data_IF_058183524958
#
_entry.id   IF_058183524958
#
_cell.length_a   1.000
_cell.length_b   1.000
_cell.length_c   1.000
_cell.angle_alpha   90.00
_cell.angle_beta   90.00
_cell.angle_gamma   90.00
#
_symmetry.space_group_name_H-M   'P 1'
#
loop_
_entity.id
_entity.type
_entity.pdbx_description
1 polymer ?
#
# COMPACT_ATOMS: atom_id res chain seq x y z
N UNK A 1 13.54 35.89 -21.28
CA UNK A 1 13.73 35.11 -20.10
C UNK A 1 12.84 34.11 -19.41
N UNK A 2 12.52 33.25 -19.73
CA UNK A 2 10.79 32.36 -19.87
C UNK A 2 11.17 31.70 -18.18
N UNK A 3 10.10 32.01 -17.26
CA UNK A 3 10.43 31.55 -16.31
C UNK A 3 9.87 29.62 -16.24
N UNK A 4 10.86 29.11 -15.73
CA UNK A 4 10.92 27.18 -15.56
C UNK A 4 9.54 27.11 -14.84
N UNK A 5 8.72 26.52 -14.75
CA UNK A 5 7.67 25.81 -14.98
C UNK A 5 8.47 24.82 -13.57
N UNK A 6 7.83 24.77 -12.15
CA UNK A 6 8.29 23.61 -11.01
C UNK A 6 7.91 22.18 -11.69
N UNK A 7 9.18 21.39 -11.72
CA UNK A 7 9.39 20.27 -12.18
C UNK A 7 8.28 19.22 -11.55
N UNK A 8 7.83 18.69 -12.77
CA UNK A 8 7.11 17.56 -12.76
C UNK A 8 8.28 16.57 -11.86
N UNK A 9 8.05 15.63 -11.25
CA UNK A 9 9.18 14.39 -10.37
C UNK A 9 9.91 13.83 -11.65
N UNK A 10 11.11 13.76 -11.87
CA UNK A 10 11.60 13.04 -12.74
C UNK A 10 11.79 11.76 -12.23
N UNK A 11 10.98 10.90 -13.21
CA UNK A 11 11.21 9.54 -13.01
C UNK A 11 11.95 9.01 -12.26
N UNK A 12 11.95 8.06 -11.10
CA UNK A 12 12.61 7.57 -10.27
C UNK A 12 13.46 6.66 -10.59
N UNK A 13 13.03 5.76 -12.00
CA UNK A 13 13.55 5.17 -12.45
C UNK A 13 15.02 5.87 -12.82
N UNK A 14 14.55 7.41 -13.59
CA UNK A 14 15.68 7.95 -14.16
C UNK A 14 17.09 8.24 -13.36
N UNK A 15 16.58 8.86 -12.04
CA UNK A 15 17.68 9.20 -10.91
C UNK A 15 18.44 8.34 -10.42
N UNK A 16 17.60 6.77 -9.96
CA UNK A 16 18.58 5.96 -10.01
C UNK A 16 19.46 5.36 -11.14
N UNK A 17 19.05 5.40 -12.30
CA UNK A 17 20.21 5.39 -13.19
C UNK A 17 20.97 6.22 -13.37
N UNK A 18 20.73 7.49 -13.42
CA UNK A 18 21.91 8.60 -13.49
C UNK A 18 22.89 8.88 -11.98
N UNK A 19 22.19 8.05 -10.58
CA UNK A 19 23.05 8.02 -9.40
C UNK A 19 23.17 6.79 -9.42
N UNK A 20 24.16 6.33 -9.48
CA UNK A 20 24.63 4.52 -9.17
C UNK A 20 25.24 4.50 -7.33
N UNK A 21 24.59 3.11 -7.40
CA UNK A 21 24.70 3.26 -5.97
C UNK A 21 25.70 3.69 -5.03
N UNK A 22 27.22 2.44 -5.88
CA UNK A 22 28.80 2.70 -5.32
C UNK A 22 29.03 4.00 -5.41
N UNK A 23 28.93 4.93 -6.40
CA UNK A 23 29.88 6.55 -6.42
C UNK A 23 28.88 7.35 -5.52
N UNK A 24 27.18 6.69 -5.02
CA UNK A 24 26.42 7.68 -4.27
C UNK A 24 27.28 7.40 -2.86
N UNK A 25 27.31 6.02 -2.12
CA UNK A 25 28.35 5.55 -1.31
C UNK A 25 29.39 6.04 -0.51
N UNK A 26 30.69 6.31 -2.12
CA UNK A 26 31.66 6.36 -1.71
C UNK A 26 32.00 8.15 -2.01
N UNK A 27 31.16 8.59 -2.86
CA UNK A 27 30.74 10.53 -2.53
C UNK A 27 30.63 10.68 -0.74
N UNK A 28 29.88 9.97 -0.31
CA UNK A 28 29.28 9.85 1.11
C UNK A 28 30.35 9.49 2.28
N UNK A 29 31.15 9.16 1.73
CA UNK A 29 32.72 9.24 2.78
C UNK A 29 33.11 7.62 3.19
N UNK A 30 32.32 6.68 2.77
CA UNK A 30 32.45 5.47 2.55
C UNK A 30 33.27 4.82 2.54
N UNK A 31 34.22 4.03 2.63
CA UNK A 31 35.49 3.61 2.15
C UNK A 31 34.77 2.01 1.84
N UNK A 32 34.80 1.73 0.13
CA UNK A 32 34.70 0.28 -0.07
C UNK A 32 35.81 -0.43 -0.74
N UNK A 33 36.25 -1.98 -0.56
CA UNK A 33 36.79 -2.77 -1.24
C UNK A 33 36.28 -3.40 -1.81
N UNK A 34 36.99 -3.91 -3.29
CA UNK A 34 36.23 -5.22 -4.08
C UNK A 34 36.22 -6.15 -3.20
N UNK A 35 35.29 -7.06 -3.06
CA UNK A 35 34.95 -8.39 -2.34
C UNK A 35 34.35 -9.45 -3.98
N UNK A 36 34.47 -9.11 -4.58
CA UNK A 36 33.78 -10.31 -5.77
C UNK A 36 34.16 -9.44 -7.31
N UNK A 37 33.21 -10.11 -7.90
CA UNK A 37 32.87 -9.82 -9.54
C UNK A 37 32.18 -8.42 -9.38
N UNK A 38 30.94 -8.77 -8.65
CA UNK A 38 30.11 -7.44 -8.35
C UNK A 38 29.57 -6.84 -6.98
N UNK A 39 30.47 -7.07 -6.30
CA UNK A 39 30.40 -6.93 -4.85
C UNK A 39 31.70 -6.17 -4.48
N UNK A 40 30.99 -4.96 -3.42
CA UNK A 40 31.53 -3.81 -2.95
C UNK A 40 31.65 -4.64 -1.39
N UNK A 41 32.79 -4.25 -0.44
CA UNK A 41 32.41 -4.40 1.01
C UNK A 41 33.44 -3.25 1.78
N UNK A 42 32.37 -2.86 2.98
CA UNK A 42 32.97 -1.53 3.82
C UNK A 42 32.58 -1.80 5.39
N UNK A 43 33.26 -0.80 5.98
CA UNK A 43 32.09 -0.97 7.42
C UNK A 43 30.68 -0.45 6.96
N UNK A 44 30.19 -0.01 7.70
CA UNK A 44 28.34 0.14 7.87
C UNK A 44 28.86 1.51 8.34
N UNK A 45 28.24 2.60 7.60
CA UNK A 45 28.05 4.11 8.01
C UNK A 45 26.81 3.80 9.11
N UNK A 46 25.16 3.38 9.45
CA UNK A 46 24.41 3.47 9.43
C UNK A 46 24.80 2.57 11.19
N UNK A 47 26.03 2.19 11.95
CA UNK A 47 25.86 2.04 12.91
C UNK A 47 27.71 1.58 13.41
N UNK A 48 27.92 1.65 14.41
CA UNK A 48 29.16 1.46 15.13
C UNK A 48 30.03 0.39 14.43
N UNK A 49 30.38 0.16 14.06
CA UNK A 49 30.59 -1.05 13.22
C UNK A 49 32.52 -1.10 12.61
N UNK A 50 32.99 -2.43 13.55
CA UNK A 50 34.17 -2.93 13.50
C UNK A 50 34.91 -3.61 12.34
N UNK A 51 34.19 -4.31 12.13
CA UNK A 51 34.33 -5.65 10.81
C UNK A 51 33.29 -5.43 9.93
N UNK A 52 34.04 -5.33 8.18
CA UNK A 52 33.24 -4.85 7.40
C UNK A 52 31.78 -5.86 7.05
N UNK A 53 31.07 -5.27 7.35
CA UNK A 53 29.74 -5.92 7.55
C UNK A 53 28.50 -5.19 6.47
N UNK A 54 28.95 -3.97 5.62
CA UNK A 54 28.52 -3.43 5.03
C UNK A 54 28.69 -4.05 3.07
N UNK A 55 27.61 -4.32 2.60
CA UNK A 55 27.92 -5.05 0.74
C UNK A 55 27.27 -3.80 0.26
N UNK A 56 27.57 -3.63 -0.69
CA UNK A 56 27.14 -3.00 -2.40
C UNK A 56 27.29 -3.61 -3.22
N UNK A 57 25.97 -4.56 -4.15
CA UNK A 57 26.04 -5.22 -5.72
C UNK A 57 25.89 -4.16 -6.64
N UNK A 58 26.94 -3.87 -7.16
CA UNK A 58 26.92 -3.01 -8.36
C UNK A 58 25.86 -3.35 -9.56
N UNK A 59 25.56 -4.84 -9.88
CA UNK A 59 24.75 -5.23 -10.47
C UNK A 59 23.37 -4.84 -10.37
N UNK A 60 22.86 -5.57 -9.11
CA UNK A 60 21.47 -5.29 -8.53
C UNK A 60 21.23 -3.92 -7.84
N UNK A 61 22.05 -2.97 -7.79
CA UNK A 61 22.42 -1.29 -7.23
C UNK A 61 21.86 -1.34 -5.77
N UNK A 62 22.32 -2.12 -5.38
CA UNK A 62 21.70 -3.00 -3.91
C UNK A 62 22.52 -2.88 -2.80
N UNK A 63 22.76 -2.31 -1.46
CA UNK A 63 23.42 -2.88 -0.48
C UNK A 63 22.29 -3.53 0.44
N UNK A 64 23.47 -3.79 1.57
CA UNK A 64 22.65 -4.79 2.48
C UNK A 64 24.24 -5.01 3.42
N UNK A 65 23.62 -4.32 4.94
CA UNK A 65 24.38 -4.67 6.22
C UNK A 65 24.11 -6.19 7.05
N UNK A 66 25.16 -6.91 6.91
CA UNK A 66 24.82 -8.05 8.04
C UNK A 66 24.67 -7.91 9.23
N UNK A 67 25.81 -6.51 10.01
CA UNK A 67 25.44 -6.28 11.27
C UNK A 67 24.02 -5.57 11.67
N UNK A 68 24.01 -4.32 10.87
CA UNK A 68 22.53 -3.65 11.69
C UNK A 68 21.14 -4.59 10.66
N UNK A 69 21.36 -5.13 9.63
CA UNK A 69 19.95 -5.69 8.70
C UNK A 69 19.92 -4.39 7.86
N UNK A 70 20.51 -3.40 7.67
CA UNK A 70 20.03 -2.19 6.80
C UNK A 70 20.50 -2.61 5.49
N UNK A 71 19.41 -1.99 4.63
CA UNK A 71 19.30 -2.20 3.55
C UNK A 71 18.37 -1.67 2.33
N UNK A 72 18.67 -1.78 0.97
CA UNK A 72 17.90 -0.83 -0.18
C UNK A 72 18.76 -0.25 -1.10
N UNK A 73 18.24 0.40 -1.75
CA UNK A 73 18.61 1.40 -3.18
C UNK A 73 19.59 2.32 -2.77
N UNK A 74 19.67 3.15 -3.83
CA UNK A 74 20.65 4.28 -3.50
C UNK A 74 19.49 5.49 -2.78
N UNK A 75 18.01 5.52 -3.27
CA UNK A 75 17.25 6.10 -2.14
C UNK A 75 17.27 6.38 -0.80
N UNK A 76 17.42 4.93 -0.51
CA UNK A 76 17.15 4.30 0.45
C UNK A 76 18.49 4.43 1.50
N UNK A 77 19.53 4.26 0.52
CA UNK A 77 20.74 5.10 1.51
C UNK A 77 20.89 6.47 1.61
N UNK A 78 20.79 7.20 0.25
CA UNK A 78 20.59 8.40 0.98
C UNK A 78 19.93 9.16 2.08
N UNK A 79 18.74 8.54 2.31
CA UNK A 79 17.72 8.68 3.27
C UNK A 79 18.10 8.24 4.77
N UNK A 80 18.94 6.92 4.83
CA UNK A 80 19.38 6.54 6.04
C UNK A 80 20.50 7.83 6.31
N UNK A 81 21.46 7.52 5.33
CA UNK A 81 23.14 8.63 5.84
C UNK A 81 22.47 10.00 5.97
N UNK A 82 21.80 10.78 5.47
CA UNK A 82 21.22 11.78 5.47
C UNK A 82 20.34 12.31 6.56
N UNK A 83 19.55 11.12 7.04
CA UNK A 83 18.51 11.45 7.97
C UNK A 83 17.44 11.68 7.51
N UNK A 84 16.84 11.51 6.16
CA UNK A 84 16.07 12.52 5.21
C UNK A 84 14.13 11.82 5.73
N UNK A 85 13.31 11.85 5.69
CA UNK A 85 12.36 11.56 5.97
C UNK A 85 11.50 10.91 4.71
N UNK A 86 11.38 11.79 3.71
CA UNK A 86 10.48 10.89 1.87
C UNK A 86 11.88 10.70 1.83
N UNK A 87 11.44 10.07 0.46
CA UNK A 87 12.22 9.63 -0.83
C UNK A 87 12.01 10.90 -1.88
N UNK A 88 11.09 11.83 -1.70
CA UNK A 88 11.05 13.24 -2.43
C UNK A 88 12.82 14.19 -1.82
N UNK A 89 12.37 13.56 -0.23
CA UNK A 89 14.05 14.74 -0.11
C UNK A 89 15.22 14.30 -0.55
N UNK A 90 15.45 12.70 -0.73
CA UNK A 90 16.48 11.98 -1.32
C UNK A 90 16.67 12.22 -2.86
N UNK A 91 15.88 12.42 -3.80
CA UNK A 91 15.57 12.88 -5.41
C UNK A 91 16.47 14.40 -5.47
N UNK A 92 15.88 14.83 -4.20
CA UNK A 92 16.45 16.59 -4.13
C UNK A 92 18.09 16.06 -4.15
N UNK A 93 18.25 16.03 -3.23
CA UNK A 93 19.47 15.83 -2.51
C UNK A 93 20.33 15.24 -4.03
N UNK A 94 20.10 14.36 -4.29
CA UNK A 94 21.04 13.65 -5.47
C UNK A 94 20.65 14.46 -6.63
N UNK A 95 19.77 15.19 -6.85
CA UNK A 95 20.16 16.08 -8.08
C UNK A 95 20.10 17.46 -8.00
N UNK A 96 20.41 17.92 -6.50
CA UNK A 96 21.18 19.20 -5.97
C UNK A 96 20.22 20.22 -6.24
N UNK A 97 18.87 19.99 -6.56
CA UNK A 97 17.59 20.77 -6.82
C UNK A 97 17.08 21.32 -4.88
N UNK A 98 16.51 22.43 -4.80
CA UNK A 98 16.17 22.95 -4.27
C UNK A 98 15.29 22.10 -3.46
N UNK A 99 14.91 21.46 -2.29
CA UNK A 99 14.15 21.44 -1.63
C UNK A 99 12.99 21.80 -1.40
N UNK A 100 12.11 22.35 -2.63
CA UNK A 100 10.97 23.23 -2.05
C UNK A 100 10.73 23.22 -0.74
N UNK A 101 11.03 24.55 0.20
CA UNK A 101 10.52 24.34 1.88
C UNK A 101 9.33 23.38 1.89
N UNK A 102 9.79 22.32 3.00
CA UNK A 102 8.99 21.26 3.22
C UNK A 102 7.82 22.43 3.09
N UNK A 103 6.50 21.96 2.37
CA UNK A 103 5.18 22.41 2.43
C UNK A 103 4.61 22.32 4.09
N UNK A 104 4.78 23.41 4.66
CA UNK A 104 4.41 23.37 5.75
C UNK A 104 3.16 22.62 6.23
N UNK A 105 3.46 21.16 6.36
CA UNK A 105 2.21 20.24 6.37
C UNK A 105 0.87 20.99 7.16
N UNK A 106 0.55 21.21 6.21
CA UNK A 106 -0.72 22.46 6.14
C UNK A 106 -1.61 21.24 7.33
N UNK A 107 -1.70 21.74 8.47
CA UNK A 107 -1.89 21.55 9.37
C UNK A 107 -3.25 20.82 8.78
N UNK A 108 -3.42 19.34 9.10
CA UNK A 108 -4.66 19.03 8.72
C UNK A 108 -5.67 19.79 9.53
N UNK A 109 -6.68 20.61 7.72
CA UNK A 109 -7.35 20.97 8.10
C UNK A 109 -8.57 20.29 9.09
N UNK A 110 -9.24 21.24 10.24
CA UNK A 110 -10.09 20.55 10.89
C UNK A 110 -11.24 19.82 10.74
N UNK A 111 -10.92 19.18 9.48
CA UNK A 111 -12.24 18.56 9.14
C UNK A 111 -11.58 17.08 9.16
N UNK A 112 -10.66 16.66 9.80
CA UNK A 112 -10.10 15.39 10.60
C UNK A 112 -10.07 14.99 11.81
N UNK A 113 -10.89 15.77 12.86
CA UNK A 113 -11.33 15.56 14.27
C UNK A 113 -12.12 14.76 14.23
N UNK A 114 -12.29 13.56 13.60
CA UNK A 114 -13.34 12.29 13.90
C UNK A 114 -13.10 10.89 13.25
N UNK A 115 -11.91 10.97 12.88
CA UNK A 115 -11.31 9.16 12.21
C UNK A 115 -10.50 8.73 13.56
N UNK A 116 -11.26 8.03 13.86
CA UNK A 116 -10.41 7.13 14.70
C UNK A 116 -8.65 6.68 14.04
N UNK A 117 -7.73 7.49 14.41
CA UNK A 117 -6.43 7.26 14.10
C UNK A 117 -5.98 6.38 14.69
N UNK A 118 -6.19 4.91 15.42
CA UNK A 118 -5.63 4.18 16.29
C UNK A 118 -3.86 3.65 15.58
N UNK A 119 -4.83 3.38 14.23
CA UNK A 119 -3.37 3.47 13.15
C UNK A 119 -2.55 4.42 12.65
N UNK A 120 -3.20 5.65 12.93
CA UNK A 120 -1.86 6.44 13.02
C UNK A 120 -1.21 6.91 14.30
N UNK A 121 -1.75 6.12 15.18
CA UNK A 121 -0.70 6.03 16.53
C UNK A 121 -0.18 5.08 17.02
N UNK A 122 0.23 3.97 16.45
CA UNK A 122 0.79 2.76 16.57
C UNK A 122 2.26 3.59 17.81
N UNK A 123 2.31 3.06 19.04
CA UNK A 123 3.35 2.91 19.55
C UNK A 123 4.88 2.02 18.93
N UNK A 124 5.86 2.31 19.20
CA UNK A 124 6.75 1.55 18.32
C UNK A 124 6.53 0.49 19.05
N UNK A 125 6.49 -0.44 19.97
CA UNK A 125 5.97 -1.52 20.46
C UNK A 125 4.77 -2.04 19.78
N UNK A 126 3.86 -1.39 19.26
CA UNK A 126 2.97 -2.24 18.33
C UNK A 126 3.15 -1.91 16.95
N UNK A 127 3.94 -1.05 16.70
CA UNK A 127 4.60 -1.29 15.37
C UNK A 127 5.94 -2.42 14.66
N UNK A 128 6.29 -2.36 15.83
CA UNK A 128 7.25 -3.49 15.66
C UNK A 128 6.82 -4.53 15.91
N UNK A 129 5.54 -4.89 16.63
CA UNK A 129 4.93 -6.21 16.52
C UNK A 129 4.13 -6.73 15.12
N UNK A 130 3.52 -5.67 14.61
CA UNK A 130 3.15 -5.49 13.51
C UNK A 130 4.22 -5.92 11.92
N UNK A 131 5.00 -5.14 12.35
CA UNK A 131 6.17 -5.58 11.39
C UNK A 131 6.90 -6.83 11.30
N UNK A 132 6.62 -7.30 12.75
CA UNK A 132 7.24 -9.20 12.64
C UNK A 132 6.50 -9.95 12.23
N UNK A 133 4.96 -9.61 12.40
CA UNK A 133 3.51 -10.33 12.02
C UNK A 133 3.62 -10.11 10.52
N UNK A 134 4.02 -9.08 9.95
CA UNK A 134 4.13 -8.79 8.58
C UNK A 134 5.10 -9.61 7.44
N UNK A 135 6.23 -9.30 8.05
CA UNK A 135 7.55 -10.53 8.06
C UNK A 135 7.75 -11.53 8.01
N UNK A 136 7.12 -12.17 8.71
CA UNK A 136 6.76 -13.99 9.11
C UNK A 136 5.32 -14.05 8.10
N UNK A 137 4.68 -13.24 7.71
CA UNK A 137 3.12 -13.42 7.20
C UNK A 137 3.70 -13.67 5.34
N UNK A 138 4.75 -12.50 4.97
CA UNK A 138 5.17 -12.58 3.68
C UNK A 138 6.44 -14.02 3.55
N UNK A 139 7.27 -14.38 4.63
CA UNK A 139 8.28 -15.73 4.48
C UNK A 139 7.02 -16.84 4.31
N UNK A 140 5.96 -16.70 5.20
CA UNK A 140 4.86 -17.86 5.15
C UNK A 140 4.51 -18.05 3.58
N UNK A 141 4.11 -17.32 3.19
CA UNK A 141 3.35 -16.98 1.94
C UNK A 141 4.32 -17.58 0.50
N UNK A 142 5.54 -17.68 0.69
CA UNK A 142 7.03 -17.73 -0.61
C UNK A 142 6.66 -19.10 -0.10
N UNK A 143 6.70 -19.75 1.03
CA UNK A 143 6.99 -21.45 1.14
C UNK A 143 5.33 -22.33 1.50
N UNK A 144 4.50 -21.54 0.93
CA UNK A 144 3.10 -22.17 0.95
C UNK A 144 2.35 -22.36 -0.69
N UNK A 145 2.40 -23.36 -1.32
CA UNK A 145 2.29 -23.27 -2.76
C UNK A 145 0.44 -23.39 -2.94
N UNK A 146 -0.06 -23.52 -1.65
CA UNK A 146 -1.56 -23.35 -2.14
C UNK A 146 -2.28 -22.00 -2.06
N UNK A 147 -1.38 -21.06 -1.14
CA UNK A 147 -1.75 -20.06 -0.78
C UNK A 147 -1.29 -19.02 -2.28
N UNK A 148 0.16 -19.58 -2.95
CA UNK A 148 0.46 -18.84 -4.10
C UNK A 148 -0.08 -19.22 -5.27
N UNK A 149 -0.68 -20.50 -5.22
CA UNK A 149 -1.97 -20.69 -6.25
C UNK A 149 -2.76 -20.19 -6.38
N UNK A 150 -3.68 -19.57 -5.08
CA UNK A 150 -4.68 -19.02 -4.92
C UNK A 150 -4.53 -17.98 -6.00
N UNK A 151 -3.37 -17.33 -5.06
CA UNK A 151 -3.21 -15.69 -5.55
C UNK A 151 -3.07 -15.18 -7.29
N UNK A 152 -2.35 -16.72 -7.86
CA UNK A 152 -2.20 -16.63 -9.51
C UNK A 152 -3.56 -16.75 -9.71
N UNK A 153 -4.16 -18.11 -9.17
CA UNK A 153 -6.08 -18.06 -9.69
C UNK A 153 -6.65 -17.05 -9.61
N UNK A 154 -6.55 -15.90 -8.81
CA UNK A 154 -7.12 -14.70 -8.78
C UNK A 154 -6.55 -13.67 -9.69
N UNK A 155 -5.26 -14.10 -10.85
CA UNK A 155 -4.80 -13.13 -11.71
C UNK A 155 -3.98 -11.83 -11.17
N UNK A 156 -3.59 -12.26 -9.98
CA UNK A 156 -2.35 -11.50 -9.04
C UNK A 156 -1.02 -11.80 -9.58
N UNK A 157 -0.05 -11.04 -10.07
CA UNK A 157 0.88 -10.77 -10.33
C UNK A 157 2.19 -11.37 -9.17
N UNK A 158 2.97 -11.59 -9.18
CA UNK A 158 3.94 -11.35 -7.90
C UNK A 158 4.45 -10.24 -7.92
N UNK A 159 4.33 -9.11 -8.53
CA UNK A 159 5.39 -8.20 -8.50
C UNK A 159 4.07 -6.94 -7.66
N UNK A 160 2.94 -7.39 -7.82
CA UNK A 160 1.42 -6.91 -7.37
C UNK A 160 1.60 -7.57 -5.34
N UNK A 161 2.16 -8.97 -5.35
CA UNK A 161 1.76 -9.68 -4.09
C UNK A 161 3.06 -8.49 -3.25
N UNK A 162 4.02 -8.77 -3.83
CA UNK A 162 5.23 -8.12 -3.42
C UNK A 162 5.02 -6.58 -2.76
N UNK A 163 4.87 -5.89 -4.02
CA UNK A 163 4.96 -4.30 -3.56
C UNK A 163 3.23 -3.99 -2.38
N UNK A 164 2.71 -4.69 -2.23
CA UNK A 164 1.47 -4.85 -1.37
C UNK A 164 1.81 -5.84 -0.29
N UNK A 165 3.18 -6.18 -0.36
CA UNK A 165 3.37 -7.13 0.90
C UNK A 165 2.53 -8.00 1.68
N UNK A 166 1.93 -8.37 0.59
CA UNK A 166 0.80 -9.89 0.99
C UNK A 166 1.43 -10.80 1.59
N UNK A 167 0.72 -11.53 2.85
CA UNK A 167 1.45 -12.82 3.16
C UNK A 167 0.72 -13.62 3.80
N UNK A 168 0.89 -15.07 3.92
CA UNK A 168 -0.17 -15.61 4.44
C UNK A 168 0.25 -16.38 5.93
N UNK A 169 -0.70 -16.47 7.14
CA UNK A 169 -0.97 -17.17 8.40
C UNK A 169 -0.97 -18.45 8.37
N UNK A 170 0.18 -19.24 8.80
CA UNK A 170 0.56 -20.67 8.93
C UNK A 170 -0.56 -20.81 10.42
N UNK A 171 -1.03 -19.78 11.28
CA UNK A 171 -1.56 -20.25 12.44
C UNK A 171 -0.95 -20.56 13.80
N UNK A 172 0.45 -20.15 13.57
CA UNK A 172 1.37 -20.71 14.93
C UNK A 172 2.83 -19.95 14.69
N UNK A 173 3.37 -19.44 13.49
CA UNK A 173 4.44 -19.10 13.37
C UNK A 173 4.88 -17.53 14.21
N UNK A 174 3.84 -17.42 14.11
CA UNK A 174 3.69 -15.45 15.06
C UNK A 174 3.72 -15.77 16.35
N UNK A 175 2.85 -16.45 16.62
CA UNK A 175 2.59 -17.03 18.17
C UNK A 175 3.85 -17.49 18.73
N UNK A 176 4.68 -18.76 17.97
CA UNK A 176 5.53 -19.06 19.03
C UNK A 176 6.99 -18.28 18.87
N UNK A 177 6.72 -17.53 17.44
CA UNK A 177 8.44 -16.29 17.66
C UNK A 177 7.91 -15.52 18.69
N UNK A 178 6.87 -14.96 18.97
CA UNK A 178 6.56 -13.38 19.78
C UNK A 178 6.41 -14.12 21.40
N UNK A 179 6.34 -15.64 21.55
CA UNK A 179 6.51 -16.26 23.04
C UNK A 179 8.18 -16.32 23.15
N UNK A 180 9.17 -16.43 22.04
CA UNK A 180 10.66 -16.63 22.43
C UNK A 180 11.08 -15.25 22.66
N UNK A 181 10.55 -14.02 21.60
CA UNK A 181 11.14 -12.97 21.81
C UNK A 181 10.01 -11.73 21.66
N UNK A 182 8.75 -12.61 22.75
CA UNK A 182 8.22 -11.11 23.42
C UNK A 182 6.85 -10.76 22.55
N UNK A 183 6.20 -9.92 23.36
CA UNK A 183 5.23 -9.11 22.66
C UNK A 183 3.89 -9.55 22.51
N UNK A 184 4.07 -11.04 22.73
CA UNK A 184 2.58 -12.04 23.02
C UNK A 184 0.97 -11.03 23.29
N UNK A 185 1.32 -10.18 24.83
CA UNK A 185 0.54 -9.30 24.92
C UNK A 185 0.30 -7.99 23.99
N UNK A 186 0.91 -7.43 23.54
CA UNK A 186 0.85 -6.42 23.00
C UNK A 186 0.15 -7.18 21.35
N UNK A 187 0.77 -8.46 20.59
CA UNK A 187 -0.22 -9.25 20.00
C UNK A 187 -1.78 -9.27 20.03
N UNK A 188 -2.23 -9.87 21.56
CA UNK A 188 -3.72 -9.80 21.86
C UNK A 188 -4.22 -8.36 21.91
N UNK A 189 -3.96 -7.79 22.40
CA UNK A 189 -4.04 -6.17 22.64
C UNK A 189 -4.65 -5.86 21.26
N UNK A 190 -3.45 -6.13 19.75
CA UNK A 190 -3.91 -5.87 18.29
C UNK A 190 -4.87 -6.68 17.98
N UNK A 191 -5.25 -7.27 18.41
CA UNK A 191 -5.83 -8.77 17.98
C UNK A 191 -5.77 -9.71 16.76
N UNK A 192 -4.09 -9.74 16.60
CA UNK A 192 -3.19 -10.47 15.65
C UNK A 192 -3.11 -11.99 16.69
N UNK A 193 -3.53 -11.65 17.75
CA UNK A 193 -3.50 -13.23 18.34
C UNK A 193 -4.81 -13.26 19.30
N UNK A 194 -5.84 -14.36 19.44
CA UNK A 194 -7.01 -14.40 20.64
C UNK A 194 -7.05 -15.60 21.51
N UNK A 195 -7.44 -15.20 22.91
CA UNK A 195 -7.54 -16.55 23.42
C UNK A 195 -8.40 -17.85 22.41
N UNK A 196 -8.51 -19.14 22.72
CA UNK A 196 -9.27 -20.21 22.50
C UNK A 196 -10.56 -19.94 23.26
N UNK A 197 -11.74 -19.88 22.62
CA UNK A 197 -12.95 -20.33 22.93
C UNK A 197 -13.03 -21.30 24.12
N UNK A 198 -14.26 -21.05 24.77
CA UNK A 198 -14.90 -22.34 25.66
C UNK A 198 -14.98 -23.53 23.98
N UNK A 199 -14.29 -24.96 24.86
CA UNK A 199 -14.39 -25.33 23.48
C UNK A 199 -13.20 -26.00 22.98
N UNK A 200 -12.33 -25.20 22.51
CA UNK A 200 -11.35 -25.25 21.57
C UNK A 200 -10.36 -25.71 22.35
N UNK A 201 -10.36 -26.74 22.53
CA UNK A 201 -9.17 -27.36 23.03
C UNK A 201 -7.75 -26.37 23.43
N UNK A 202 -7.26 -26.19 24.76
CA UNK A 202 -6.00 -25.70 24.41
C UNK A 202 -5.50 -24.19 25.20
N UNK A 203 -4.63 -24.34 26.07
CA UNK A 203 -3.73 -23.16 26.62
C UNK A 203 -3.18 -22.17 25.91
N UNK A 204 -2.85 -22.54 24.93
CA UNK A 204 -2.28 -21.62 23.41
C UNK A 204 -3.09 -20.52 22.72
N UNK A 205 -2.51 -19.06 22.59
CA UNK A 205 -2.87 -18.06 22.01
C UNK A 205 -3.06 -18.80 20.45
N UNK A 206 -4.32 -18.14 20.00
CA UNK A 206 -4.42 -18.82 18.13
C UNK A 206 -4.20 -17.67 17.56
N UNK A 207 -3.56 -17.42 16.50
CA UNK A 207 -3.73 -16.77 15.18
C UNK A 207 -4.62 -16.06 14.91
N UNK A 208 -4.48 -15.10 14.86
CA UNK A 208 -6.41 -14.64 13.87
C UNK A 208 -6.70 -15.37 12.42
N UNK A 209 -4.99 -14.38 11.85
CA UNK A 209 -5.06 -15.15 10.42
C UNK A 209 -5.22 -16.25 10.19
N UNK A 210 -5.02 -17.56 10.80
CA UNK A 210 -4.79 -19.06 10.68
C UNK A 210 -5.43 -19.23 9.65
N UNK A 211 -4.35 -19.77 8.50
CA UNK A 211 -4.74 -20.58 7.33
C UNK A 211 -5.55 -19.38 6.19
N UNK A 212 -4.85 -17.72 6.53
CA UNK A 212 -5.61 -16.99 5.56
C UNK A 212 -4.16 -16.57 4.51
N UNK A 213 -4.87 -15.95 3.45
CA UNK A 213 -3.58 -15.03 2.87
C UNK A 213 -4.44 -13.57 3.24
N UNK A 214 -2.98 -13.01 3.94
CA UNK A 214 -3.12 -11.47 4.87
C UNK A 214 -2.75 -10.27 3.72
N UNK A 215 -3.31 -9.65 3.83
CA UNK A 215 -3.12 -8.00 3.19
C UNK A 215 -2.97 -6.92 4.49
N UNK A 216 -1.88 -6.56 4.04
CA UNK A 216 -1.67 -5.30 5.24
C UNK A 216 -2.16 -3.98 4.15
N UNK A 217 -2.70 -3.09 5.22
CA UNK A 217 -2.63 -1.96 4.56
C UNK A 217 -1.44 -1.00 5.29
N UNK A 218 -0.65 -0.46 4.06
CA UNK A 218 0.89 0.14 4.53
C UNK A 218 0.94 1.42 5.24
N UNK A 219 1.83 2.12 5.99
CA UNK A 219 1.73 3.42 5.96
C UNK A 219 3.49 3.62 6.35
N UNK A 220 4.07 4.26 5.26
CA UNK A 220 5.74 4.40 4.78
C UNK A 220 6.18 3.07 4.77
N UNK A 221 5.94 2.37 3.68
CA UNK A 221 5.84 0.86 3.92
C UNK A 221 5.71 0.06 4.47
N UNK A 222 5.68 0.17 6.06
CA UNK A 222 4.99 -0.33 7.37
C UNK A 222 3.96 -1.03 7.57
N UNK A 223 3.52 -2.36 7.94
CA UNK A 223 1.86 -2.77 7.91
C UNK A 223 1.22 -1.85 9.47
N UNK A 224 0.58 -1.06 9.31
CA UNK A 224 -0.56 -0.86 10.15
C UNK A 224 -1.93 -1.28 10.81
N UNK A 225 -1.98 -1.99 9.83
CA UNK A 225 -3.63 -2.84 9.91
C UNK A 225 -3.12 -4.02 9.23
N UNK A 226 -3.98 -5.39 8.79
CA UNK A 226 -4.17 -6.47 8.41
C UNK A 226 -5.64 -7.33 8.18
N UNK A 227 -5.88 -7.48 7.13
CA UNK A 227 -7.36 -7.84 6.97
C UNK A 227 -6.65 -9.33 6.02
N UNK A 228 -7.37 -10.76 6.41
CA UNK A 228 -7.35 -11.98 6.36
C UNK A 228 -8.47 -12.31 4.98
N UNK A 229 -8.21 -13.10 4.16
CA UNK A 229 -8.77 -13.81 3.07
C UNK A 229 -8.54 -15.44 3.46
N UNK A 230 -9.75 -16.44 3.26
CA UNK A 230 -9.60 -17.62 3.68
C UNK A 230 -9.62 -18.08 1.94
N UNK A 231 -8.73 -18.62 1.62
CA UNK A 231 -8.70 -19.57 0.21
C UNK A 231 -9.69 -20.13 -0.16
N UNK A 232 -10.12 -20.68 0.75
CA UNK A 232 -11.49 -22.05 0.55
C UNK A 232 -12.97 -21.58 0.98
N UNK A 233 -13.42 -20.96 0.26
CA UNK A 233 -15.07 -20.57 1.04
C UNK A 233 -16.02 -21.77 1.49
N UNK A 234 -15.81 -22.16 0.86
CA UNK A 234 -16.65 -23.59 1.31
C UNK A 234 -16.36 -23.87 2.61
N UNK A 235 -14.93 -23.59 3.30
CA UNK A 235 -14.87 -24.35 4.78
C UNK A 235 -14.81 -23.35 5.95
N UNK A 236 -15.40 -22.29 5.46
CA UNK A 236 -15.71 -20.73 6.72
C UNK A 236 -16.75 -19.87 6.05
N UNK A 237 -17.54 -19.85 7.59
CA UNK A 237 -18.80 -19.07 7.40
C UNK A 237 -18.21 -17.55 7.17
N UNK A 238 -16.94 -16.71 7.65
CA UNK A 238 -16.32 -15.16 7.22
C UNK A 238 -15.30 -15.69 6.38
N UNK A 239 -15.31 -14.99 5.40
CA UNK A 239 -14.19 -15.15 4.18
C UNK A 239 -13.27 -13.75 4.74
N UNK A 240 -13.53 -12.62 4.71
CA UNK A 240 -12.33 -11.53 5.05
C UNK A 240 -12.34 -11.29 6.73
N UNK A 241 -11.46 -11.48 7.14
CA UNK A 241 -11.43 -11.13 8.79
C UNK A 241 -10.16 -9.72 8.62
N UNK A 242 -10.50 -8.69 9.67
CA UNK A 242 -9.99 -7.71 9.66
C UNK A 242 -9.24 -7.56 10.77
N UNK A 243 -8.38 -6.71 11.36
CA UNK A 243 -7.77 -6.73 12.98
C UNK A 243 -8.81 -6.14 13.55
N UNK A 244 -9.42 -6.11 14.65
CA UNK A 244 -10.35 -5.49 15.46
C UNK A 244 -10.10 -3.91 15.09
N UNK A 245 -11.59 -3.22 15.68
CA UNK A 245 -11.71 -2.11 15.56
C UNK A 245 -11.96 -1.36 14.16
N UNK A 246 -12.20 0.25 14.23
CA UNK A 246 -12.13 0.25 12.96
C UNK A 246 -11.36 0.74 11.31
N UNK A 247 -11.83 0.25 10.32
CA UNK A 247 -11.15 -0.46 9.33
C UNK A 247 -10.71 0.63 8.33
N UNK A 248 -9.02 1.09 8.26
CA UNK A 248 -8.79 1.94 7.63
C UNK A 248 -8.99 1.43 6.21
N UNK A 249 -8.52 2.86 5.65
CA UNK A 249 -9.03 2.63 4.23
C UNK A 249 -7.69 1.99 3.23
N UNK A 250 -7.61 0.80 2.66
CA UNK A 250 -7.04 -0.20 1.94
C UNK A 250 -5.43 0.90 0.92
N UNK A 251 -4.73 1.22 0.91
CA UNK A 251 -4.12 1.40 -0.29
C UNK A 251 -4.00 3.26 -0.32
N UNK A 252 -4.05 4.04 0.96
CA UNK A 252 -4.43 5.14 1.54
C UNK A 252 -3.49 5.85 0.58
N UNK A 253 -2.24 5.56 0.94
CA UNK A 253 -0.86 6.21 0.38
C UNK A 253 -0.79 6.59 -1.17
N UNK A 254 -1.62 5.00 -2.00
CA UNK A 254 -1.49 5.12 -3.38
C UNK A 254 -2.36 6.15 -3.98
N UNK A 255 -3.67 6.58 -3.16
CA UNK A 255 -4.15 7.33 -3.34
C UNK A 255 -4.13 8.89 -3.38
N UNK A 256 -3.71 8.60 -2.04
CA UNK A 256 -3.60 10.25 -1.74
C UNK A 256 -2.82 11.43 -1.97
N UNK A 257 -3.41 12.37 -2.41
CA UNK A 257 -3.07 13.57 -3.19
C UNK A 257 -2.74 13.06 -4.52
N UNK A 258 -3.54 12.58 -5.12
CA UNK A 258 -3.79 11.93 -6.94
C UNK A 258 -5.14 13.30 -6.90
N UNK A 259 -5.33 13.77 -8.37
CA UNK A 259 -6.06 13.93 -8.88
C UNK A 259 -6.59 13.00 -9.44
N UNK A 260 -6.76 12.15 -9.74
CA UNK A 260 -7.58 10.87 -10.53
C UNK A 260 -7.24 10.22 -9.50
N UNK A 261 -8.52 9.05 -8.84
CA UNK A 261 -8.49 7.71 -8.09
C UNK A 261 -9.40 7.05 -8.13
N UNK A 262 -9.22 5.81 -7.94
CA UNK A 262 -10.32 4.63 -8.24
C UNK A 262 -10.38 3.69 -6.81
N UNK A 263 -12.13 3.73 -6.18
CA UNK A 263 -12.54 3.55 -5.33
C UNK A 263 -13.22 1.98 -5.70
N UNK A 264 -12.36 0.51 -4.98
CA UNK A 264 -13.32 0.01 -5.02
C UNK A 264 -13.81 -0.71 -3.98
N UNK A 265 -14.67 -1.69 -3.93
CA UNK A 265 -15.20 -2.15 -2.77
C UNK A 265 -14.32 -3.53 -2.12
N UNK A 266 -13.73 -4.32 -2.55
CA UNK A 266 -13.26 -5.59 -2.62
C UNK A 266 -11.59 -5.31 -1.91
N UNK A 267 -11.37 -6.20 -1.48
CA UNK A 267 -9.35 -6.04 -1.56
C UNK A 267 -8.49 -6.91 -2.51
N UNK A 268 -9.50 -7.90 -3.66
CA UNK A 268 -8.86 -8.33 -4.05
C UNK A 268 -8.91 -7.17 -5.58
N UNK A 269 -10.30 -6.56 -5.73
CA UNK A 269 -10.78 -5.64 -6.43
C UNK A 269 -9.69 -4.35 -6.35
N UNK A 270 -9.16 -3.96 -5.40
CA UNK A 270 -7.87 -3.07 -4.93
C UNK A 270 -6.59 -3.39 -5.84
N UNK A 271 -6.48 -4.95 -5.41
CA UNK A 271 -5.48 -5.61 -5.98
C UNK A 271 -5.05 -5.41 -7.57
N UNK A 272 -6.09 -5.85 -8.00
CA UNK A 272 -6.42 -5.87 -9.42
C UNK A 272 -6.02 -4.64 -9.99
N UNK A 273 -6.99 -3.06 -9.45
CA UNK A 273 -6.66 -2.26 -9.70
C UNK A 273 -5.04 -1.64 -9.67
N UNK A 274 -4.23 -2.09 -8.44
CA UNK A 274 -3.06 -1.75 -8.35
C UNK A 274 -2.49 -3.22 -9.52
N UNK A 275 -2.63 -3.89 -10.12
CA UNK A 275 -2.18 -4.76 -11.09
C UNK A 275 -1.98 -4.10 -12.48
N UNK A 276 -3.00 -2.85 -12.68
CA UNK A 276 -3.08 -2.10 -13.77
C UNK A 276 -2.56 -1.08 -12.91
N UNK A 277 -1.27 -0.17 -12.05
CA UNK A 277 -1.10 1.00 -11.85
C UNK A 277 -2.01 1.92 -11.97
N UNK A 278 -3.59 1.74 -11.34
CA UNK A 278 -3.85 2.34 -10.93
C UNK A 278 -3.99 3.84 -9.57
N UNK A 279 -3.80 4.70 -9.41
CA UNK A 279 -4.09 4.82 -7.45
C UNK A 279 -5.44 5.00 -6.94
N UNK A 280 -5.82 3.21 -6.75
CA UNK A 280 -6.86 3.25 -6.27
C UNK A 280 -6.65 2.75 -4.90
N UNK A 281 -7.99 2.91 -4.01
CA UNK A 281 -8.19 2.23 -2.66
C UNK A 281 -9.54 1.44 -2.69
N UNK A 282 -9.13 0.87 -1.39
CA UNK A 282 -10.45 -0.06 -0.90
C UNK A 282 -10.95 0.45 0.25
N UNK A 283 -12.09 0.14 0.56
CA UNK A 283 -12.78 0.74 1.57
C UNK A 283 -13.64 -0.81 2.64
N UNK A 284 -13.10 -1.56 1.68
CA UNK A 284 -13.16 -3.20 2.23
C UNK A 284 -14.69 -3.22 2.40
N UNK A 285 -15.91 -3.03 1.75
CA UNK A 285 -17.22 -3.06 1.97
C UNK A 285 -17.73 -2.00 1.58
N UNK A 286 -19.21 -2.44 1.66
CA UNK A 286 -20.04 -1.18 0.92
C UNK A 286 -20.62 -0.20 1.93
N UNK A 287 -20.60 -0.68 3.28
CA UNK A 287 -20.62 -0.41 4.51
C UNK A 287 -19.70 1.49 4.98
N UNK A 288 -19.15 1.63 4.23
CA UNK A 288 -18.18 2.80 4.97
C UNK A 288 -19.06 3.88 4.68
N UNK A 289 -18.70 4.49 5.68
CA UNK A 289 -18.73 6.22 5.75
C UNK A 289 -18.58 7.15 4.87
N UNK A 290 -19.19 7.15 3.92
CA UNK A 290 -18.71 8.86 2.94
C UNK A 290 -17.66 10.00 3.27
N UNK A 291 -18.52 10.59 4.79
CA UNK A 291 -17.59 11.31 5.19
C UNK A 291 -16.77 11.29 5.52
N UNK A 292 -15.68 9.97 5.82
CA UNK A 292 -14.37 9.81 5.83
C UNK A 292 -13.21 10.13 4.89
N UNK A 293 -13.89 10.53 3.89
CA UNK A 293 -13.27 9.91 2.28
C UNK A 293 -12.74 12.01 2.27
N UNK A 294 -12.73 12.70 3.03
CA UNK A 294 -12.48 14.69 3.15
C UNK A 294 -10.79 14.30 3.29
N UNK A 295 -10.04 13.54 2.52
CA UNK A 295 -9.17 13.30 2.67
C UNK A 295 -8.85 13.29 0.89
N UNK A 296 -9.57 12.83 0.50
CA UNK A 296 -9.92 12.78 -0.93
C UNK A 296 -9.87 14.37 -1.42
N UNK A 297 -9.72 15.72 -0.90
CA UNK A 297 -10.10 16.94 -1.21
C UNK A 297 -9.41 17.51 -2.45
N UNK A 298 -8.26 16.65 -2.81
CA UNK A 298 -7.35 17.06 -4.13
C UNK A 298 -8.03 16.26 -5.35
N UNK A 299 -8.49 15.28 -4.92
CA UNK A 299 -9.31 14.36 -6.06
C UNK A 299 -10.09 14.87 -6.69
N UNK A 300 -10.18 15.16 -7.96
CA UNK A 300 -10.98 16.13 -8.77
C UNK A 300 -11.98 15.09 -9.76
N UNK A 301 -11.39 13.53 -9.60
CA UNK A 301 -12.53 12.70 -10.10
C UNK A 301 -12.14 11.36 -9.14
N UNK A 302 -13.04 10.61 -8.89
CA UNK A 302 -13.24 10.13 -7.79
C UNK A 302 -13.98 8.55 -8.95
N UNK A 303 -13.17 7.62 -9.61
CA UNK A 303 -13.93 6.59 -10.53
C UNK A 303 -14.45 5.61 -9.04
N UNK A 304 -15.68 4.93 -9.07
CA UNK A 304 -16.21 4.24 -8.10
C UNK A 304 -16.66 2.94 -9.02
N UNK A 305 -15.65 2.03 -8.60
CA UNK A 305 -15.64 0.65 -9.30
C UNK A 305 -16.27 -0.29 -8.03
N UNK A 306 -17.46 -0.22 -7.97
CA UNK A 306 -18.01 -0.73 -6.95
C UNK A 306 -18.86 -2.05 -7.81
N UNK A 307 -19.01 -3.24 -7.21
CA UNK A 307 -19.78 -4.70 -7.98
C UNK A 307 -21.05 -4.52 -8.19
N UNK A 308 -21.45 -5.11 -9.11
CA UNK A 308 -22.58 -4.88 -10.46
C UNK A 308 -23.39 -5.67 -9.40
N UNK A 309 -24.27 -5.39 -8.34
CA UNK A 309 -24.74 -5.79 -7.56
C UNK A 309 -25.47 -4.79 -7.21
N UNK A 310 -26.85 -5.43 -6.34
CA UNK A 310 -27.57 -4.46 -5.77
C UNK A 310 -27.14 -3.49 -4.63
N UNK A 311 -25.93 -3.87 -3.92
CA UNK A 311 -25.28 -3.82 -2.88
C UNK A 311 -24.46 -2.31 -3.02
N UNK A 312 -23.93 -2.91 -4.18
CA UNK A 312 -22.77 -1.86 -4.50
C UNK A 312 -23.12 -0.97 -5.31
N UNK A 313 -24.48 -0.85 -6.08
CA UNK A 313 -25.12 0.33 -6.81
C UNK A 313 -25.59 1.14 -5.70
N UNK A 314 -26.47 0.59 -4.06
CA UNK A 314 -27.26 1.54 -3.26
C UNK A 314 -25.78 1.76 -2.73
N UNK A 315 -24.38 1.71 -2.59
CA UNK A 315 -23.11 2.44 -2.26
C UNK A 315 -22.77 3.28 -3.10
N UNK A 316 -22.84 3.41 -4.77
CA UNK A 316 -22.34 3.98 -5.54
C UNK A 316 -23.15 5.46 -5.00
N UNK A 317 -24.81 5.40 -5.19
CA UNK A 317 -25.77 6.26 -4.89
C UNK A 317 -25.17 7.30 -3.53
N UNK A 318 -24.43 6.42 -2.42
CA UNK A 318 -24.30 7.29 -1.03
C UNK A 318 -23.12 7.95 -1.40
N UNK A 319 -22.19 7.33 -1.67
CA UNK A 319 -20.85 7.96 -2.18
C UNK A 319 -21.20 9.21 -3.64
N UNK A 320 -22.14 9.04 -4.17
CA UNK A 320 -22.76 9.85 -5.66
C UNK A 320 -23.22 11.55 -4.67
N UNK A 321 -24.05 11.41 -3.43
CA UNK A 321 -24.58 12.21 -2.89
C UNK A 321 -23.19 12.94 -2.07
N UNK A 322 -22.58 12.31 -1.17
CA UNK A 322 -21.47 12.99 -0.71
C UNK A 322 -20.13 13.41 -1.08
N UNK A 323 -19.74 13.18 -2.87
CA UNK A 323 -19.14 12.92 -3.50
C UNK A 323 -19.28 14.26 -4.46
N UNK A 324 -20.53 14.49 -4.98
CA UNK A 324 -20.69 15.23 -5.82
C UNK A 324 -20.56 15.15 -7.15
N UNK A 325 -19.96 15.75 -7.83
CA UNK A 325 -19.52 16.27 -9.05
C UNK A 325 -18.13 15.16 -9.74
N UNK A 326 -17.51 15.07 -8.56
CA UNK A 326 -16.48 14.67 -8.65
C UNK A 326 -16.41 12.94 -8.70
N UNK A 327 -17.31 12.32 -8.41
CA UNK A 327 -18.00 10.86 -8.44
C UNK A 327 -18.30 10.70 -9.55
N UNK A 328 -17.50 9.24 -10.13
CA UNK A 328 -18.25 8.96 -11.41
C UNK A 328 -18.52 7.24 -11.55
N UNK A 329 -19.12 7.01 -10.90
CA UNK A 329 -19.53 5.08 -11.14
C UNK A 329 -19.12 4.80 -12.37
N UNK A 330 -18.30 4.00 -12.18
CA UNK A 330 -18.39 2.68 -13.89
C UNK A 330 -19.13 1.32 -13.12
N UNK A 331 -19.82 1.30 -14.16
CA UNK A 331 -20.99 0.27 -14.46
C UNK A 331 -20.53 -0.64 -15.16
N UNK A 332 -20.01 -2.03 -13.95
CA UNK A 332 -19.28 -3.20 -14.35
C UNK A 332 -20.57 -3.90 -14.97
N UNK A 333 -20.11 -5.15 -15.49
CA UNK A 333 -21.39 -5.92 -15.83
C UNK A 333 -21.83 -6.59 -14.88
N UNK A 334 -23.14 -7.43 -14.80
CA UNK A 334 -23.81 -7.63 -14.34
C UNK A 334 -23.12 -8.84 -13.46
N UNK A 335 -22.92 -8.73 -12.46
CA UNK A 335 -22.51 -9.45 -11.24
C UNK A 335 -21.50 -9.94 -11.11
N UNK A 336 -20.38 -9.30 -12.04
CA UNK A 336 -18.95 -8.99 -12.07
C UNK A 336 -18.19 -8.35 -10.93
N UNK A 337 -17.28 -8.50 -10.47
CA UNK A 337 -16.37 -7.59 -10.14
C UNK A 337 -15.52 -7.18 -10.55
N UNK A 338 -14.24 -6.30 -9.95
CA UNK A 338 -13.47 -5.90 -10.48
C UNK A 338 -12.18 -7.13 -10.98
N UNK A 339 -11.77 -7.88 -10.19
CA UNK A 339 -11.13 -8.87 -9.92
C UNK A 339 -11.41 -9.69 -11.07
N UNK A 340 -13.43 -10.30 -10.44
CA UNK A 340 -13.23 -10.97 -12.11
C UNK A 340 -13.45 -10.75 -13.07
N UNK A 341 -13.75 -9.81 -13.27
CA UNK A 341 -13.17 -8.85 -14.73
C UNK A 341 -11.69 -8.83 -14.93
N UNK A 342 -10.58 -8.80 -14.52
CA UNK A 342 -9.42 -8.37 -14.96
C UNK A 342 -8.89 -9.97 -14.67
N UNK A 343 -9.97 -11.25 -14.11
CA UNK A 343 -9.46 -12.97 -15.07
C UNK A 343 -10.06 -12.51 -15.97
N UNK A 344 -10.74 -12.32 -16.65
CA UNK A 344 -11.69 -12.51 -17.97
C UNK A 344 -10.46 -11.57 -19.11
N UNK A 345 -9.82 -12.86 -20.62
CA UNK A 345 -9.07 -12.26 -21.78
C UNK A 345 -10.12 -11.18 -21.89
N UNK A 346 -8.84 -9.72 -22.35
CA UNK A 346 -9.33 -8.48 -22.38
C UNK A 346 -9.87 -8.17 -21.49
N UNK A 347 -10.18 -8.25 -19.93
CA UNK A 347 -11.38 -7.87 -19.39
C UNK A 347 -10.27 -6.40 -18.79
N UNK A 348 -9.09 -6.06 -18.52
CA UNK A 348 -8.95 -5.23 -18.43
C UNK A 348 -9.18 -4.09 -19.34
N UNK A 349 -8.67 -4.34 -21.05
CA UNK A 349 -9.22 -3.26 -22.18
C UNK A 349 -10.47 -2.89 -22.17
N UNK A 350 -11.61 -4.16 -21.41
CA UNK A 350 -12.91 -3.61 -20.95
C UNK A 350 -13.18 -2.37 -20.26
N UNK A 351 -12.51 -2.61 -18.99
CA UNK A 351 -11.88 -1.42 -18.29
C UNK A 351 -11.63 0.01 -18.68
N UNK A 352 -10.95 -0.12 -19.34
CA UNK A 352 -10.56 1.23 -19.95
C UNK A 352 -11.35 1.73 -20.66
N UNK A 353 -12.10 1.27 -21.88
CA UNK A 353 -12.92 1.40 -22.34
C UNK A 353 -14.15 1.93 -21.32
N UNK A 354 -14.93 1.26 -20.61
CA UNK A 354 -15.68 2.00 -19.25
C UNK A 354 -15.46 3.45 -18.72
N UNK A 355 -13.87 3.33 -18.72
CA UNK A 355 -13.31 4.61 -17.95
C UNK A 355 -13.32 5.89 -18.78
N UNK A 356 -13.03 5.35 -20.31
CA UNK A 356 -13.05 6.47 -21.33
C UNK A 356 -14.40 6.72 -21.44
N UNK A 357 -15.31 6.05 -21.83
CA UNK A 357 -16.91 6.12 -21.90
C UNK A 357 -17.61 7.20 -21.22
N UNK A 358 -17.18 6.65 -19.36
CA UNK A 358 -17.69 7.53 -18.55
C UNK A 358 -17.36 9.17 -18.27
N UNK A 359 -15.60 9.00 -18.99
CA UNK A 359 -15.14 10.93 -19.56
C UNK A 359 -15.69 11.27 -20.33
N UNK A 360 -16.35 10.62 -21.18
CA UNK A 360 -16.95 11.42 -22.46
C UNK A 360 -18.39 12.04 -21.79
N UNK A 361 -19.12 11.27 -20.88
CA UNK A 361 -19.98 11.43 -20.82
C UNK A 361 -19.97 12.73 -19.54
N UNK A 362 -19.17 12.79 -18.60
CA UNK A 362 -18.89 13.67 -17.91
C UNK A 362 -18.76 14.90 -18.38
N UNK A 363 -17.46 15.10 -19.29
CA UNK A 363 -17.50 16.43 -20.54
C UNK A 363 -18.49 16.83 -20.92
N UNK A 364 -19.36 16.08 -21.78
CA UNK A 364 -20.82 16.37 -22.24
C UNK A 364 -21.95 17.39 -21.59
N UNK A 365 -21.66 16.58 -20.36
CA UNK A 365 -22.40 17.03 -19.30
C UNK A 365 -21.98 18.39 -18.53
N UNK A 366 -20.71 18.36 -18.64
CA UNK A 366 -20.38 19.39 -17.81
C UNK A 366 -20.59 20.82 -19.01
N UNK A 367 -20.28 20.84 -20.34
CA UNK A 367 -20.37 21.63 -21.16
C UNK A 367 -21.77 21.72 -21.66
N UNK A 368 -23.13 20.71 -21.62
CA UNK A 368 -24.75 21.42 -21.45
C UNK A 368 -24.87 22.41 -20.63
N UNK A 369 -23.99 21.87 -18.98
CA UNK A 369 -24.56 23.02 -17.98
C UNK A 369 -23.64 24.00 -18.17
N UNK A 370 -22.50 24.56 -18.62
CA UNK A 370 -22.20 25.54 -19.20
C UNK A 370 -22.86 26.64 -20.15
N UNK A 371 -23.50 25.68 -21.55
CA UNK A 371 -23.85 26.46 -21.94
C UNK A 371 -25.74 26.73 -21.89
N UNK A 372 -25.98 26.09 -20.69
CA UNK A 372 -27.27 26.43 -20.48
C UNK A 372 -27.02 27.53 -19.22
N UNK A 373 -25.93 28.06 -18.61
CA UNK A 373 -25.78 28.99 -18.11
C UNK A 373 -25.45 30.49 -18.71
N UNK A 374 -24.69 30.60 -19.81
CA UNK A 374 -24.70 31.60 -20.72
C UNK A 374 -25.84 32.00 -21.42
N UNK A 375 -26.80 31.44 -21.29
CA UNK A 375 -28.41 31.82 -22.59
C UNK A 375 -29.04 32.51 -21.29
N UNK A 376 -28.80 32.27 -19.76
CA UNK A 376 -29.77 33.15 -18.57
C UNK A 376 -28.93 34.46 -18.53
N UNK A 377 -27.87 34.87 -18.93
CA UNK A 377 -27.11 36.16 -18.88
C UNK A 377 -27.03 36.77 -20.37
#
# INVERSE_FOLDING_TARGET
>A
MTAAQPGAYRDIAEIKLKYPLLDVVERAGVRLRRAGARRWQGLCPFHEDHNPSFFVDVEDQRFVCFGCKSRGDVLDFVRMHEHLNTVGEACAWLTGTPVPPARQRVAPSTLTAQQDRRWDRLTLEEQLVLNTAGALYRDALWRNARARAYLTQRGLPDWVVRACGLGYSDGRSLEAHLRKHGGLRIAEDLGLLRRPERGEGGRMLRERFAGRVVVPELRGGQPVWFIGRYPDERKVRVKYLGLPGERPILGFERAAGRREVYLTEGVFDWLTAVSWHLPAFSTCGTDFPPDRLGWLARARVIFGVLDGDRAGREAADRFGQALGRRWQPLELPDGCDLNDLGRQLGGRGLFFQLVASTRETAADATERIARAQDVDD
#
